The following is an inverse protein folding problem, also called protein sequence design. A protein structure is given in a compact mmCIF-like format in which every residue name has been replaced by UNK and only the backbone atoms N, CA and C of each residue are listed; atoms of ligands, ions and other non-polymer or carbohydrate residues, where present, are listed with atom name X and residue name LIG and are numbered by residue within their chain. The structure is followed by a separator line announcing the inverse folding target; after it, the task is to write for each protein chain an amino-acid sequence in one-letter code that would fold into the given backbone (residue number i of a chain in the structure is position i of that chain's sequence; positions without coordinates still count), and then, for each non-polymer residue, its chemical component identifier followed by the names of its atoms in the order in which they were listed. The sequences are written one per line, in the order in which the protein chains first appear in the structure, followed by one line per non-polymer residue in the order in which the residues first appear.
data_IF_773434042039
#
_entry.id   IF_773434042039
#
_cell.length_a   1.000
_cell.length_b   1.000
_cell.length_c   1.000
_cell.angle_alpha   90.00
_cell.angle_beta   90.00
_cell.angle_gamma   90.00
#
_symmetry.space_group_name_H-M   'P 1'
#
loop_
_entity.id
_entity.type
_entity.pdbx_description
1 polymer ?
#
# COMPACT_ATOMS: atom_id res chain seq x y z
N UNK A 1 9.27 -9.65 -9.87
CA UNK A 1 10.56 -9.96 -8.35
C UNK A 1 10.47 -8.54 -8.18
N UNK A 2 10.87 -8.34 -6.12
CA UNK A 2 11.20 -7.53 -5.89
C UNK A 2 12.79 -7.60 -6.02
N UNK A 3 13.70 -6.89 -6.23
CA UNK A 3 15.03 -7.15 -6.58
C UNK A 3 16.10 -5.99 -5.67
N UNK A 4 17.14 -5.70 -5.48
CA UNK A 4 18.15 -4.70 -5.19
C UNK A 4 18.34 -3.94 -6.27
N UNK A 5 17.90 -3.11 -6.57
CA UNK A 5 18.72 -1.58 -7.59
C UNK A 5 20.17 -1.98 -7.44
N UNK A 6 20.83 -1.73 -8.62
CA UNK A 6 22.28 -1.94 -8.96
C UNK A 6 22.65 -0.53 -8.97
N UNK A 7 21.84 0.53 -9.35
CA UNK A 7 22.13 1.73 -9.73
C UNK A 7 20.89 3.11 -8.82
N UNK A 8 21.25 3.65 -8.00
CA UNK A 8 20.61 4.69 -7.83
C UNK A 8 19.35 5.50 -9.07
N UNK A 9 20.05 5.31 -10.17
CA UNK A 9 19.03 5.96 -11.17
C UNK A 9 17.97 4.44 -12.18
N UNK A 10 17.80 3.19 -11.16
CA UNK A 10 16.74 2.35 -11.58
C UNK A 10 16.05 2.64 -10.17
N UNK A 11 16.03 3.48 -9.53
CA UNK A 11 15.35 3.34 -8.34
C UNK A 11 13.76 4.75 -8.67
N UNK A 12 13.16 4.44 -9.05
CA UNK A 12 11.28 5.18 -8.90
C UNK A 12 11.28 5.58 -7.95
N UNK A 13 11.50 4.79 -7.09
CA UNK A 13 10.92 4.83 -5.19
C UNK A 13 11.60 4.75 -4.55
N UNK A 14 12.33 5.56 -3.79
CA UNK A 14 13.56 5.40 -2.95
C UNK A 14 12.91 5.16 -1.64
N UNK A 15 13.00 3.51 -0.94
CA UNK A 15 12.44 3.21 0.33
C UNK A 15 13.85 2.22 0.78
N UNK A 16 13.95 3.14 2.45
CA UNK A 16 15.15 2.55 3.15
C UNK A 16 14.47 1.65 4.11
N UNK A 17 14.39 0.20 4.23
CA UNK A 17 13.84 -0.98 5.10
C UNK A 17 14.75 -0.82 6.54
N UNK A 18 14.28 -0.95 7.37
CA UNK A 18 14.99 -0.66 9.08
C UNK A 18 14.30 -1.60 9.52
N UNK A 19 15.37 -2.70 10.25
CA UNK A 19 14.46 -3.50 11.16
C UNK A 19 15.04 -2.86 12.40
N UNK A 20 13.55 -3.12 13.12
CA UNK A 20 13.46 -2.31 14.62
C UNK A 20 14.29 -3.49 15.27
N UNK A 21 15.49 -3.30 15.40
CA UNK A 21 16.59 -3.83 16.34
C UNK A 21 16.08 -3.39 18.20
N UNK A 22 16.49 -3.78 18.82
CA UNK A 22 16.54 -3.27 20.50
C UNK A 22 16.64 -2.17 20.87
N UNK A 23 18.19 -1.81 20.42
CA UNK A 23 18.09 -0.35 20.37
C UNK A 23 17.09 0.69 19.93
N UNK A 24 16.75 0.30 18.55
CA UNK A 24 15.26 0.93 17.94
C UNK A 24 14.33 1.00 18.63
N UNK A 25 13.69 -0.01 19.35
CA UNK A 25 12.51 -0.27 19.48
C UNK A 25 12.87 0.21 21.19
N UNK A 26 13.20 1.12 22.20
CA UNK A 26 13.32 1.47 23.58
C UNK A 26 13.46 2.85 22.56
N UNK A 27 13.83 3.00 21.65
CA UNK A 27 13.73 4.84 21.08
C UNK A 27 12.67 5.58 20.30
N UNK A 28 11.31 4.05 19.92
CA UNK A 28 10.59 4.08 19.01
C UNK A 28 8.82 3.79 19.11
N UNK A 29 8.59 4.41 19.62
CA UNK A 29 6.70 3.77 19.89
C UNK A 29 6.01 3.07 18.46
N UNK A 30 6.59 2.87 17.35
CA UNK A 30 6.23 2.41 16.08
C UNK A 30 7.53 1.05 15.84
N UNK A 31 8.29 0.69 16.55
CA UNK A 31 8.65 -0.41 17.07
C UNK A 31 8.72 -1.35 18.09
N UNK A 32 7.83 -2.79 17.82
CA UNK A 32 7.48 -3.19 19.25
C UNK A 32 8.04 -4.33 19.66
N UNK A 33 8.96 -5.19 18.65
CA UNK A 33 10.06 -5.87 18.68
C UNK A 33 9.45 -7.74 19.41
N UNK A 34 9.68 -8.48 19.65
CA UNK A 34 9.24 -9.96 20.43
C UNK A 34 7.94 -9.95 19.64
N UNK A 35 8.04 -10.00 18.15
CA UNK A 35 7.22 -10.51 17.60
C UNK A 35 5.53 -10.02 17.45
N UNK A 36 5.84 -8.73 17.97
CA UNK A 36 4.68 -8.12 17.59
C UNK A 36 4.55 -7.01 16.35
N UNK A 37 4.24 -7.16 15.48
CA UNK A 37 4.14 -6.44 14.01
C UNK A 37 3.73 -5.11 14.39
N UNK A 38 4.64 -4.22 13.80
CA UNK A 38 4.51 -2.89 13.87
C UNK A 38 5.54 -2.21 12.69
N UNK A 39 4.89 -0.91 12.49
CA UNK A 39 5.71 -0.27 11.46
C UNK A 39 5.60 1.39 11.49
N UNK A 40 6.10 1.83 10.68
CA UNK A 40 5.89 2.92 10.43
C UNK A 40 6.78 3.74 9.35
N UNK A 41 5.81 4.08 7.98
CA UNK A 41 6.79 4.95 7.17
C UNK A 41 7.02 6.49 7.82
N UNK A 42 8.67 7.10 7.62
CA UNK A 42 8.73 7.88 8.08
C UNK A 42 9.37 9.24 7.00
N UNK A 43 9.82 9.98 7.17
CA UNK A 43 10.68 10.92 6.09
C UNK A 43 9.73 11.54 5.19
N UNK A 44 10.20 12.62 4.23
CA UNK A 44 9.75 13.31 3.35
C UNK A 44 9.98 13.21 2.28
N UNK A 45 9.30 12.53 1.18
CA UNK A 45 8.90 12.89 -0.58
C UNK A 45 9.22 14.46 -0.67
N UNK A 46 10.40 15.52 -0.46
CA UNK A 46 10.55 16.49 -0.72
C UNK A 46 10.34 16.86 -2.15
N UNK A 47 8.66 18.18 -2.29
CA UNK A 47 8.72 18.77 -2.92
C UNK A 47 9.32 18.97 -4.41
N UNK A 48 10.72 18.63 -3.96
CA UNK A 48 11.77 18.89 -5.27
C UNK A 48 12.62 17.79 -5.28
N UNK A 49 12.41 16.54 -5.41
CA UNK A 49 12.93 15.07 -5.53
C UNK A 49 13.85 14.90 -5.08
N UNK A 50 14.52 15.36 -4.10
CA UNK A 50 15.28 14.78 -3.04
C UNK A 50 14.69 14.59 -1.33
N UNK A 51 14.38 12.96 -1.17
CA UNK A 51 13.97 12.61 -0.10
C UNK A 51 14.42 11.18 0.57
N UNK A 52 14.35 11.03 1.71
CA UNK A 52 14.35 9.45 2.24
C UNK A 52 13.91 9.00 2.72
N UNK A 53 12.54 7.81 2.15
CA UNK A 53 11.63 7.24 2.73
C UNK A 53 12.12 6.30 3.56
N UNK A 54 11.57 6.05 4.58
CA UNK A 54 11.98 5.17 5.48
C UNK A 54 10.86 4.12 5.80
N UNK A 55 10.99 3.31 5.52
CA UNK A 55 10.19 2.06 6.85
C UNK A 55 10.62 0.99 7.78
N UNK A 56 10.35 1.89 8.75
CA UNK A 56 10.65 0.87 10.26
C UNK A 56 9.63 -0.05 10.50
N UNK A 57 10.63 -1.85 10.69
CA UNK A 57 9.71 -2.56 11.00
C UNK A 57 10.08 -3.70 11.34
N UNK A 58 9.02 -4.19 12.95
CA UNK A 58 9.47 -5.07 13.94
C UNK A 58 9.29 -6.25 12.97
N UNK A 59 10.12 -7.34 12.86
CA UNK A 59 10.15 -8.47 12.79
C UNK A 59 9.73 -8.98 11.10
N UNK A 60 10.32 -8.62 10.31
CA UNK A 60 10.62 -8.02 8.74
C UNK A 60 9.77 -9.75 7.79
N UNK A 61 10.25 -10.75 8.52
CA UNK A 61 10.09 -11.66 8.26
C UNK A 61 8.82 -12.54 8.09
N UNK A 62 8.43 -11.88 9.32
CA UNK A 62 6.84 -12.60 9.57
C UNK A 62 5.61 -10.84 9.43
N UNK A 63 6.33 -9.99 9.47
CA UNK A 63 5.08 -8.83 9.43
C UNK A 63 4.84 -8.37 7.60
N UNK A 64 4.80 -8.92 6.91
CA UNK A 64 4.16 -9.17 5.66
C UNK A 64 3.00 -8.14 5.61
N UNK A 65 1.87 -8.03 6.23
CA UNK A 65 0.67 -6.99 5.92
C UNK A 65 0.91 -5.78 6.26
N UNK A 66 2.19 -5.74 7.61
CA UNK A 66 2.63 -4.18 7.97
C UNK A 66 3.38 -3.73 6.42
N UNK A 67 4.32 -4.45 5.90
CA UNK A 67 5.13 -4.51 5.04
C UNK A 67 4.02 -3.66 3.96
N UNK A 68 3.39 -4.45 3.74
CA UNK A 68 2.56 -3.73 2.05
C UNK A 68 1.83 -2.55 2.45
N UNK A 69 1.32 -2.36 4.02
CA UNK A 69 0.56 -1.44 4.31
C UNK A 69 1.43 -0.01 4.02
N UNK A 70 2.66 -0.16 4.87
CA UNK A 70 3.55 1.39 4.64
C UNK A 70 4.29 1.16 3.29
N UNK A 71 4.35 0.01 2.32
CA UNK A 71 4.81 0.48 1.14
C UNK A 71 3.41 1.24 0.32
N UNK A 72 2.08 0.67 0.75
CA UNK A 72 0.72 1.25 0.12
C UNK A 72 0.66 2.79 0.46
N UNK A 73 1.12 3.14 1.48
CA UNK A 73 1.73 4.56 1.65
C UNK A 73 2.15 5.27 1.59
N UNK A 74 3.78 4.71 1.11
CA UNK A 74 4.95 5.05 0.30
C UNK A 74 4.35 5.71 -1.25
N UNK A 75 3.22 4.43 -1.51
CA UNK A 75 3.13 4.79 -2.87
C UNK A 75 1.44 6.24 -3.02
N UNK A 76 1.14 6.55 -1.82
CA UNK A 76 0.18 7.57 -1.89
C UNK A 76 -0.93 7.50 -1.54
N UNK A 77 -1.38 5.86 -0.84
CA UNK A 77 -2.25 5.25 -0.24
C UNK A 77 -2.93 5.86 1.05
N UNK A 78 -4.13 6.37 1.00
CA UNK A 78 -5.07 6.33 2.17
C UNK A 78 -5.66 5.35 3.15
N UNK A 79 -6.09 5.27 4.54
CA UNK A 79 -6.67 3.87 4.67
C UNK A 79 -7.95 4.50 4.31
N UNK A 80 -8.19 2.92 3.85
CA UNK A 80 -9.91 2.86 3.69
C UNK A 80 -10.74 2.46 4.96
N UNK A 81 -11.78 2.90 4.95
CA UNK A 81 -12.86 2.10 6.00
C UNK A 81 -13.19 0.53 5.69
N UNK A 82 -12.57 -0.23 4.86
CA UNK A 82 -12.71 -1.92 4.84
C UNK A 82 -12.03 -2.74 5.18
N UNK A 83 -12.60 -3.30 5.17
CA UNK A 83 -12.01 -5.11 5.20
C UNK A 83 -11.12 -5.65 4.33
N UNK A 84 -10.10 -6.92 4.37
CA UNK A 84 -9.39 -7.37 3.29
C UNK A 84 -8.78 -6.50 2.59
N UNK A 85 -8.12 -5.58 2.98
CA UNK A 85 -6.97 -4.78 1.97
C UNK A 85 -6.20 -4.17 2.78
N UNK A 86 -4.87 -4.11 2.23
CA UNK A 86 -4.18 -3.59 2.82
C UNK A 86 -3.88 -2.04 3.28
N UNK A 87 -4.47 -1.30 2.99
CA UNK A 87 -5.16 0.05 3.64
C UNK A 87 -6.54 0.24 4.78
N UNK A 88 -6.85 -1.35 5.12
CA UNK A 88 -8.27 -1.23 6.07
C UNK A 88 -7.82 -1.17 6.97
N UNK A 89 -8.67 -2.21 7.98
CA UNK A 89 -8.84 -1.53 9.55
C UNK A 89 -7.40 -2.44 9.83
N UNK A 90 -6.68 -2.14 10.75
CA UNK A 90 -5.26 -3.04 11.34
C UNK A 90 -5.10 -4.27 11.51
N UNK A 91 -6.34 -4.81 11.95
CA UNK A 91 -7.07 -6.38 12.56
C UNK A 91 -7.28 -7.09 11.01
N UNK A 92 -7.81 -6.56 9.94
CA UNK A 92 -8.20 -7.44 8.34
C UNK A 92 -7.11 -6.98 7.61
N UNK A 93 -6.06 -6.55 7.74
CA UNK A 93 -5.29 -5.75 6.98
C UNK A 93 -4.89 -7.38 5.83
N UNK A 94 -4.54 -7.04 4.53
CA UNK A 94 -3.96 -8.17 3.57
C UNK A 94 -2.33 -8.16 3.71
N UNK A 95 -1.59 -9.53 2.82
CA UNK A 95 -0.20 -9.68 2.74
C UNK A 95 0.16 -8.96 1.09
N UNK A 96 -1.47 -8.46 0.79
CA UNK A 96 -0.71 -8.25 -0.66
C UNK A 96 -1.88 -6.89 -1.12
N UNK A 97 -1.44 -6.30 -1.98
CA UNK A 97 -2.06 -4.96 -2.40
C UNK A 97 -3.69 -5.55 -3.17
N UNK A 98 -4.54 -5.57 -2.30
CA UNK A 98 -5.97 -5.46 -2.93
C UNK A 98 -6.55 -4.99 -4.07
N UNK A 99 -7.51 -5.31 -4.77
CA UNK A 99 -8.13 -4.68 -5.86
C UNK A 99 -7.92 -2.90 -5.87
N UNK A 100 -8.92 -2.78 -4.01
CA UNK A 100 -8.82 -1.55 -4.50
C UNK A 100 -7.87 -0.86 -3.98
N UNK A 101 -6.11 -1.23 -3.73
CA UNK A 101 -4.77 -0.82 -3.48
C UNK A 101 -4.87 -0.19 -4.55
N UNK A 102 -5.08 -1.24 -5.62
CA UNK A 102 -4.26 -1.31 -7.47
C UNK A 102 -4.81 -0.37 -8.07
N UNK A 103 -6.88 -0.13 -7.97
CA UNK A 103 -7.20 0.38 -8.55
C UNK A 103 -6.93 2.49 -7.87
N UNK A 104 -6.48 2.58 -6.74
CA UNK A 104 -6.28 3.83 -5.93
C UNK A 104 -4.97 4.07 -6.30
N UNK A 105 -3.66 3.42 -6.24
CA UNK A 105 -2.64 3.61 -7.01
C UNK A 105 -2.69 4.03 -8.37
N UNK A 106 -3.61 3.28 -9.66
CA UNK A 106 -3.33 3.50 -10.93
C UNK A 106 -4.24 4.82 -11.13
N UNK A 107 -4.85 5.40 -10.52
CA UNK A 107 -5.67 6.68 -10.36
C UNK A 107 -5.16 7.32 -9.71
N UNK A 108 -4.28 7.98 -8.75
CA UNK A 108 -3.41 8.48 -8.55
C UNK A 108 -1.60 8.95 -8.74
N UNK A 109 -1.74 7.83 -9.74
CA UNK A 109 -0.68 7.96 -10.81
C UNK A 109 -0.61 8.26 -12.22
N UNK A 110 -1.77 7.96 -12.44
CA UNK A 110 -2.38 8.70 -14.00
C UNK A 110 -1.82 9.84 -14.05
N UNK A 111 -1.26 10.08 -15.58
CA UNK A 111 -1.16 11.15 -16.22
C UNK A 111 -2.03 12.07 -15.90
N UNK A 112 -3.31 12.08 -16.14
CA UNK A 112 -4.26 12.92 -16.11
C UNK A 112 -4.13 13.81 -14.09
N UNK A 113 -4.21 12.62 -13.23
CA UNK A 113 -4.30 13.16 -11.93
C UNK A 113 -3.18 13.98 -11.63
N UNK A 114 -3.83 15.11 -10.69
CA UNK A 114 -3.22 16.56 -10.59
C UNK A 114 -3.60 16.70 -8.69
N UNK A 115 -2.35 17.30 -8.22
CA UNK A 115 -2.53 17.37 -6.97
C UNK A 115 -4.10 18.08 -6.18
N UNK A 116 -4.59 18.15 -5.48
CA UNK A 116 -5.80 19.02 -4.79
C UNK A 116 -6.73 18.94 -6.44
N UNK A 117 -7.48 17.85 -7.06
CA UNK A 117 -8.29 17.87 -7.88
C UNK A 117 -9.30 17.26 -6.63
N UNK A 118 -10.74 17.84 -6.91
CA UNK A 118 -11.51 17.05 -6.59
C UNK A 118 -12.30 15.84 -6.95
N UNK A 119 -12.86 15.09 -6.02
CA UNK A 119 -13.74 13.98 -7.18
C UNK A 119 -14.20 13.83 -7.88
N UNK A 120 -15.09 15.29 -8.49
CA UNK A 120 -15.78 15.57 -10.03
C UNK A 120 -14.71 15.51 -11.07
N UNK A 121 -13.56 16.67 -10.74
CA UNK A 121 -12.69 16.61 -11.70
C UNK A 121 -11.46 16.06 -11.90
N UNK A 122 -11.31 14.91 -10.84
CA UNK A 122 -10.72 13.45 -11.18
C UNK A 122 -11.61 12.40 -11.75
N UNK A 123 -12.70 12.60 -11.60
CA UNK A 123 -13.97 11.89 -12.89
C UNK A 123 -14.16 11.96 -14.35
N UNK A 124 -13.59 13.50 -14.28
CA UNK A 124 -13.64 14.23 -15.92
C UNK A 124 -12.41 13.99 -16.56
N UNK A 125 -11.06 13.89 -15.86
CA UNK A 125 -10.34 13.95 -16.37
C UNK A 125 -9.58 12.65 -16.42
N UNK A 126 -10.02 11.23 -15.67
CA UNK A 126 -9.91 9.92 -16.16
C UNK A 126 -10.96 9.64 -17.20
N UNK A 127 -11.79 10.33 -17.72
CA UNK A 127 -13.25 10.01 -18.56
C UNK A 127 -14.23 9.38 -18.00
N UNK A 128 -14.50 9.30 -16.82
CA UNK A 128 -15.52 8.14 -15.89
C UNK A 128 -16.35 8.66 -16.19
N UNK A 129 -17.73 7.88 -17.02
CA UNK A 129 -18.96 8.64 -17.21
C UNK A 129 -19.74 8.95 -15.91
N UNK A 130 -20.65 10.12 -15.72
CA UNK A 130 -21.81 10.29 -14.88
C UNK A 130 -22.78 9.58 -14.79
N UNK A 131 -22.64 7.92 -14.85
CA UNK A 131 -24.06 6.92 -15.46
C UNK A 131 -24.21 6.52 -13.81
N UNK A 132 -25.21 5.90 -13.60
CA UNK A 132 -26.07 5.44 -12.14
C UNK A 132 -25.01 4.56 -11.46
N UNK A 133 -23.74 4.01 -11.79
CA UNK A 133 -22.64 3.78 -10.99
C UNK A 133 -22.18 4.84 -10.58
N UNK A 134 -22.25 5.81 -10.86
CA UNK A 134 -21.24 6.80 -10.80
C UNK A 134 -21.92 7.49 -9.12
N UNK A 135 -23.34 8.02 -10.30
CA UNK A 135 -23.88 8.25 -9.21
C UNK A 135 -24.67 7.48 -7.61
N UNK A 136 -24.33 5.79 -7.46
CA UNK A 136 -24.56 5.18 -6.38
C UNK A 136 -23.38 5.37 -5.66
N UNK A 137 -22.05 5.42 -6.25
CA UNK A 137 -20.83 5.28 -5.26
C UNK A 137 -21.18 6.95 -4.71
N UNK A 138 -21.08 8.42 -5.15
CA UNK A 138 -21.07 9.66 -4.97
C UNK A 138 -22.53 9.89 -3.70
N UNK A 139 -23.19 9.14 -4.04
CA UNK A 139 -24.32 9.50 -2.92
C UNK A 139 -24.22 8.41 -1.51
N UNK A 140 -23.72 7.37 -2.21
CA UNK A 140 -23.27 6.12 -0.54
C UNK A 140 -21.93 5.54 -0.72
N UNK A 141 -21.04 6.24 0.03
CA UNK A 141 -19.45 5.75 -0.22
C UNK A 141 -19.52 4.81 0.88
N UNK A 142 -20.55 3.73 1.62
CA UNK A 142 -20.55 2.53 1.91
C UNK A 142 -20.46 1.29 0.90
N UNK A 143 -20.98 1.82 -0.26
CA UNK A 143 -20.76 0.95 -1.25
C UNK A 143 -19.45 0.92 -2.24
N UNK A 144 -18.11 1.48 -1.63
CA UNK A 144 -17.23 1.50 -2.03
C UNK A 144 -16.31 0.37 -2.14
N UNK A 145 -16.72 -1.07 -0.91
CA UNK A 145 -16.46 -1.91 -0.83
C UNK A 145 -16.84 -2.71 -1.68
N UNK A 146 -18.07 -2.71 -2.82
CA UNK A 146 -18.01 -3.64 -3.48
C UNK A 146 -17.17 -3.97 -4.93
N UNK A 147 -17.19 -5.63 -5.09
CA UNK A 147 -16.16 -6.00 -5.66
C UNK A 147 -16.35 -5.26 -6.98
N UNK A 148 -14.95 -4.35 -6.97
CA UNK A 148 -14.57 -3.80 -8.88
C UNK A 148 -14.53 -4.70 -9.98
N UNK A 149 -14.68 -3.68 -10.58
CA UNK A 149 -14.23 -4.86 -12.22
C UNK A 149 -13.11 -5.87 -12.26
N UNK A 150 -13.22 -7.11 -13.11
CA UNK A 150 -12.87 -8.37 -12.76
C UNK A 150 -11.23 -8.28 -12.94
N UNK A 151 -11.18 -7.29 -13.79
CA UNK A 151 -9.66 -6.84 -14.09
C UNK A 151 -8.52 -6.91 -13.01
N UNK A 152 -9.13 -6.01 -11.80
CA UNK A 152 -8.25 -5.44 -10.48
C UNK A 152 -8.48 -6.94 -10.04
N UNK A 153 -9.61 -7.49 -9.81
CA UNK A 153 -9.98 -8.90 -8.88
C UNK A 153 -8.54 -9.90 -9.23
N UNK A 154 -8.75 -10.19 -10.91
CA UNK A 154 -7.31 -10.38 -11.39
C UNK A 154 -6.30 -10.48 -10.87
N UNK A 155 -6.04 -9.21 -11.12
CA UNK A 155 -4.58 -9.08 -10.60
C UNK A 155 -4.21 -8.88 -8.91
N UNK A 156 -5.46 -8.58 -8.19
CA UNK A 156 -5.39 -8.62 -6.55
C UNK A 156 -4.79 -10.12 -6.30
N UNK A 157 -5.58 -10.87 -7.38
CA UNK A 157 -5.31 -12.55 -6.71
C UNK A 157 -4.48 -13.01 -7.04
N UNK A 158 -3.85 -12.37 -8.53
CA UNK A 158 -2.44 -13.33 -9.08
C UNK A 158 -1.26 -12.56 -7.62
N UNK A 159 -1.43 -11.29 -7.13
CA UNK A 159 -0.53 -11.03 -6.08
C UNK A 159 -0.35 -11.59 -4.60
N UNK A 160 -1.97 -12.28 -4.46
CA UNK A 160 -2.25 -12.55 -3.51
C UNK A 160 -1.45 -14.41 -3.86
N UNK A 161 -1.51 -15.16 -4.80
CA UNK A 161 -1.08 -16.12 -5.20
C UNK A 161 0.55 -15.90 -4.82
N UNK A 162 1.25 -15.36 -5.75
CA UNK A 162 2.61 -15.00 -5.48
C UNK A 162 2.99 -14.32 -3.86
N UNK A 163 2.48 -13.95 -3.14
CA UNK A 163 2.62 -13.65 -1.92
C UNK A 163 2.28 -14.71 -0.98
N UNK A 164 1.37 -15.72 -0.74
CA UNK A 164 1.46 -17.34 -0.26
C UNK A 164 2.62 -17.92 -0.68
N UNK A 165 2.91 -17.81 -1.97
CA UNK A 165 4.15 -19.09 -2.20
C UNK A 165 5.51 -17.71 -1.72
N UNK A 166 5.67 -16.87 -1.59
CA UNK A 166 6.92 -16.18 -1.10
C UNK A 166 6.70 -16.95 0.74
N UNK A 167 5.89 -16.43 1.30
CA UNK A 167 5.86 -17.06 2.32
C UNK A 167 6.10 -18.15 2.80
N UNK A 168 5.52 -19.53 2.23
CA UNK A 168 5.90 -20.69 2.20
C UNK A 168 7.12 -20.71 1.62
N UNK A 169 8.00 -19.94 1.55
CA UNK A 169 9.48 -20.55 0.97
C UNK A 169 10.06 -19.99 1.80
N UNK A 170 9.98 -18.74 2.75
CA UNK A 170 10.88 -17.90 3.60
C UNK A 170 9.97 -18.90 4.98
N UNK A 171 8.87 -19.50 5.30
CA UNK A 171 8.68 -20.11 6.49
C UNK A 171 9.76 -20.77 7.05
N UNK A 172 9.73 -20.98 8.48
CA UNK A 172 10.83 -21.86 9.02
C UNK A 172 10.48 -23.45 8.72
N UNK A 173 11.14 -24.80 8.17
CA UNK A 173 10.61 -25.37 8.24
C UNK A 173 11.08 -25.95 9.45
N UNK A 174 10.42 -26.69 10.61
CA UNK A 174 10.15 -27.32 11.75
C UNK A 174 9.43 -28.64 11.32
#
# INVERSE_FOLDING_TARGET
DIGYANSLDDVTLPIHFVDCTELITRDNKNCKGNGNPSGALSGSLMFHGSGSIWIRISDQRINRHTLTHELGHALGLFHWNLENCSMGYGRAQTKWLSEWDLMAISAIHHSVSKWHQSRDSMREALGIPENDQWTRYSEDPDLLGDTPDPTWVELANLLEIQAIEAIRKTEPKY
#
